data_IF_975022791915
#
_entry.id   IF_975022791915
#
_cell.length_a   1.000
_cell.length_b   1.000
_cell.length_c   1.000
_cell.angle_alpha   90.00
_cell.angle_beta   90.00
_cell.angle_gamma   90.00
#
_symmetry.space_group_name_H-M   'P 1'
#
loop_
_entity.id
_entity.type
_entity.pdbx_description
1 polymer ?
#
# COMPACT_ATOMS: atom_id res chain seq x y z
N UNK A 1 2.64 -14.03 6.63
CA UNK A 1 2.99 -12.68 6.57
C UNK A 1 2.68 -12.07 7.98
N UNK A 2 3.45 -11.24 8.22
CA UNK A 2 3.62 -10.82 9.53
C UNK A 2 2.56 -9.55 9.22
N UNK A 3 1.82 -9.46 10.31
CA UNK A 3 0.92 -8.34 10.65
C UNK A 3 1.59 -6.73 10.49
N UNK A 4 0.88 -6.15 9.92
CA UNK A 4 0.90 -4.66 10.17
C UNK A 4 0.11 -3.75 11.46
N UNK A 5 1.13 -2.81 12.25
CA UNK A 5 0.28 -2.14 12.73
C UNK A 5 1.25 -0.40 12.61
N UNK A 6 0.24 0.52 12.50
CA UNK A 6 0.69 1.74 12.67
C UNK A 6 -0.51 3.32 12.22
N UNK A 7 -0.22 3.89 11.99
CA UNK A 7 -1.36 5.45 12.27
C UNK A 7 -1.73 5.39 10.44
N UNK A 8 -3.12 5.93 10.49
CA UNK A 8 -3.71 6.06 9.01
C UNK A 8 -3.34 7.49 8.46
N UNK A 9 -2.90 7.13 6.92
CA UNK A 9 -2.73 8.32 6.31
C UNK A 9 -3.90 8.30 5.03
N UNK A 10 -5.09 9.35 5.54
CA UNK A 10 -6.49 8.93 4.46
C UNK A 10 -6.22 9.68 3.26
N UNK A 11 -6.70 9.20 1.98
CA UNK A 11 -7.04 9.54 1.08
C UNK A 11 -8.06 9.48 0.32
N UNK A 12 -9.09 10.37 -0.68
CA UNK A 12 -10.10 9.85 -1.49
C UNK A 12 -10.01 8.75 -2.30
N UNK A 13 -10.86 9.04 -3.42
CA UNK A 13 -11.22 8.45 -4.64
C UNK A 13 -10.12 8.69 -5.64
N UNK A 14 -10.10 7.69 -6.78
CA UNK A 14 -9.42 8.03 -8.18
C UNK A 14 -7.86 8.65 -7.18
N UNK A 15 -7.21 7.92 -6.69
CA UNK A 15 -5.65 8.11 -6.41
C UNK A 15 -5.00 8.07 -7.09
N UNK A 16 -4.57 8.60 -8.55
CA UNK A 16 -3.62 8.04 -9.52
C UNK A 16 -2.24 8.12 -9.63
N UNK A 17 -2.11 6.87 -10.39
CA UNK A 17 -0.34 6.72 -10.06
C UNK A 17 0.40 8.19 -10.43
N UNK A 18 0.05 9.18 -11.51
CA UNK A 18 0.83 10.47 -11.47
C UNK A 18 0.65 11.39 -9.96
N UNK A 19 -0.05 10.96 -9.51
CA UNK A 19 -0.40 11.65 -8.00
C UNK A 19 0.28 10.84 -6.57
N UNK A 20 0.85 9.95 -7.35
CA UNK A 20 1.23 8.53 -6.09
C UNK A 20 3.01 8.87 -6.58
N UNK A 21 3.28 9.17 -7.29
CA UNK A 21 4.74 9.39 -8.08
C UNK A 21 4.53 10.56 -9.45
N UNK A 22 4.78 11.33 -9.48
CA UNK A 22 4.94 12.56 -10.51
C UNK A 22 5.54 12.19 -11.36
N UNK A 23 5.25 12.54 -13.11
CA UNK A 23 5.70 11.77 -14.08
C UNK A 23 7.51 12.49 -14.07
N UNK A 24 7.46 13.26 -13.24
CA UNK A 24 9.19 14.54 -13.17
C UNK A 24 10.27 13.65 -12.32
N UNK A 25 9.72 12.37 -11.78
CA UNK A 25 10.77 12.10 -10.78
C UNK A 25 10.88 10.24 -11.60
N UNK A 26 10.12 9.70 -12.74
CA UNK A 26 10.40 8.76 -13.34
C UNK A 26 11.88 8.40 -14.16
N UNK A 27 12.72 9.20 -13.97
CA UNK A 27 13.94 9.33 -14.77
C UNK A 27 14.71 8.39 -13.76
N UNK A 28 14.05 8.06 -12.52
CA UNK A 28 15.11 7.69 -11.11
C UNK A 28 14.08 5.71 -11.18
N UNK A 29 15.18 4.94 -10.91
CA UNK A 29 14.42 3.65 -10.40
C UNK A 29 14.90 3.70 -8.88
N UNK A 30 15.61 4.90 -8.40
CA UNK A 30 15.90 4.38 -6.74
C UNK A 30 14.90 4.15 -5.95
N UNK A 31 14.22 3.61 -5.10
CA UNK A 31 13.29 3.69 -4.19
C UNK A 31 13.90 4.07 -3.45
N UNK A 32 14.88 4.86 -2.65
CA UNK A 32 14.56 5.93 -1.82
C UNK A 32 14.71 6.83 -2.25
N UNK A 33 15.03 7.46 -3.52
CA UNK A 33 14.91 8.66 -4.13
C UNK A 33 13.31 8.96 -4.52
N UNK A 34 12.63 7.86 -5.28
CA UNK A 34 11.01 7.80 -5.40
C UNK A 34 10.38 8.09 -3.84
N UNK A 35 10.96 7.37 -3.18
CA UNK A 35 10.28 7.26 -1.57
C UNK A 35 10.54 9.28 -1.07
N UNK A 36 10.90 10.14 -1.30
CA UNK A 36 11.53 11.49 -1.14
C UNK A 36 10.35 12.21 -2.10
N UNK A 37 9.72 11.45 -2.67
CA UNK A 37 8.83 12.31 -3.76
C UNK A 37 7.30 11.52 -3.49
N UNK A 38 7.07 10.41 -2.96
CA UNK A 38 5.96 10.15 -2.87
C UNK A 38 4.62 10.55 -2.23
N UNK A 39 3.66 10.70 -3.26
CA UNK A 39 2.06 11.39 -2.14
C UNK A 39 2.13 13.23 -2.16
N UNK A 40 3.83 13.45 -3.01
CA UNK A 40 3.98 14.73 -3.12
C UNK A 40 2.90 15.74 -4.01
N UNK A 41 2.51 15.64 -4.79
CA UNK A 41 1.30 16.53 -5.37
C UNK A 41 0.06 16.19 -4.72
N UNK A 42 -0.39 15.55 -3.73
CA UNK A 42 -1.25 15.31 -2.93
C UNK A 42 -0.79 15.49 -1.65
N UNK A 43 -0.19 15.18 -0.95
CA UNK A 43 0.13 16.00 0.11
C UNK A 43 1.78 16.17 0.91
N UNK A 44 2.11 17.24 0.12
CA UNK A 44 3.80 17.11 0.19
C UNK A 44 4.66 17.23 1.48
N UNK A 45 3.57 17.25 2.31
CA UNK A 45 3.96 16.41 4.21
C UNK A 45 4.04 15.41 4.70
N UNK A 46 3.41 14.51 3.38
CA UNK A 46 3.07 13.26 3.56
C UNK A 46 5.05 12.36 3.93
N UNK A 47 5.60 12.77 3.27
CA UNK A 47 7.60 12.28 3.37
C UNK A 47 7.64 12.55 4.32
N UNK A 48 7.47 13.54 5.25
CA UNK A 48 7.61 14.33 6.44
C UNK A 48 7.11 13.53 7.84
N UNK A 49 5.91 13.12 7.34
CA UNK A 49 4.98 13.02 8.66
C UNK A 49 5.21 11.18 8.95
N UNK A 50 5.02 10.68 7.43
CA UNK A 50 4.72 9.27 7.64
C UNK A 50 6.04 8.28 8.38
N UNK A 51 5.94 7.04 9.07
CA UNK A 51 6.62 6.44 10.35
C UNK A 51 6.70 5.25 9.45
N UNK A 52 7.78 4.57 9.89
CA UNK A 52 7.81 2.63 8.93
C UNK A 52 6.15 2.30 10.07
N UNK A 53 5.63 1.25 9.15
CA UNK A 53 4.78 0.84 9.69
C UNK A 53 3.28 1.38 9.85
N UNK A 54 3.26 2.88 9.12
CA UNK A 54 2.42 3.61 8.64
C UNK A 54 1.48 2.68 7.26
N UNK A 55 -0.30 3.02 7.63
CA UNK A 55 -0.93 2.49 6.47
C UNK A 55 -1.73 3.70 5.55
N UNK A 56 -1.66 3.36 4.22
CA UNK A 56 -2.66 4.26 3.42
C UNK A 56 -4.11 3.50 3.27
N UNK A 57 -5.16 4.39 3.49
CA UNK A 57 -6.88 4.12 4.00
C UNK A 57 -7.28 5.04 2.45
N UNK A 58 -7.53 4.09 1.38
CA UNK A 58 -8.38 4.96 0.69
C UNK A 58 -9.57 4.67 0.27
N UNK A 59 -9.99 5.50 -1.19
CA UNK A 59 -11.34 5.00 -1.23
C UNK A 59 -11.56 4.04 -2.92
N UNK A 60 -12.12 4.01 -3.83
CA UNK A 60 -12.23 3.80 -4.80
C UNK A 60 -10.78 3.89 -5.62
N UNK A 61 -10.89 3.11 -6.70
CA UNK A 61 -9.89 2.88 -7.83
C UNK A 61 -8.53 3.44 -7.66
N UNK A 62 -7.62 3.27 -6.45
CA UNK A 62 -6.49 3.63 -5.90
C UNK A 62 -5.19 2.62 -6.89
N UNK A 63 -4.75 3.56 -7.82
CA UNK A 63 -3.27 3.42 -8.54
C UNK A 63 -4.02 3.49 -9.80
N UNK A 64 -4.82 4.42 -10.38
CA UNK A 64 -5.61 4.58 -11.77
C UNK A 64 -4.99 5.25 -12.25
N UNK A 65 -4.86 5.42 -13.43
CA UNK A 65 -3.86 5.76 -14.59
C UNK A 65 -2.91 5.25 -15.20
N UNK A 66 -2.14 5.51 -15.03
CA UNK A 66 -0.92 5.05 -16.11
C UNK A 66 -0.24 3.36 -15.30
N UNK A 67 0.58 3.05 -15.91
CA UNK A 67 0.64 1.91 -15.42
C UNK A 67 2.11 1.86 -14.93
N UNK A 68 2.47 2.19 -13.75
CA UNK A 68 3.93 2.42 -13.58
C UNK A 68 3.88 1.86 -12.08
N UNK A 69 5.22 0.89 -12.10
CA UNK A 69 6.27 -0.09 -11.08
C UNK A 69 6.53 1.51 -10.06
N UNK A 70 6.58 2.19 -10.40
CA UNK A 70 7.07 3.04 -9.21
C UNK A 70 6.46 3.80 -8.58
N UNK A 71 5.15 3.72 -8.38
CA UNK A 71 4.12 3.98 -7.66
C UNK A 71 3.84 3.22 -6.30
N UNK A 72 3.58 1.54 -6.42
CA UNK A 72 3.75 0.77 -5.68
C UNK A 72 4.92 0.85 -5.12
N UNK A 73 6.31 1.24 -5.72
CA UNK A 73 7.64 1.26 -5.15
C UNK A 73 7.91 2.36 -4.09
N UNK A 74 7.51 3.40 -4.46
CA UNK A 74 7.44 4.60 -3.47
C UNK A 74 6.93 4.74 -2.70
N UNK A 75 5.64 4.06 -2.48
CA UNK A 75 4.73 3.72 -1.72
C UNK A 75 5.59 3.18 -0.43
N UNK A 76 6.15 1.71 -1.11
CA UNK A 76 6.56 1.13 -0.33
C UNK A 76 8.06 1.17 0.44
N UNK A 77 9.00 2.07 -0.63
CA UNK A 77 10.03 2.61 0.17
C UNK A 77 9.80 4.03 0.85
N UNK A 78 9.10 4.73 1.10
CA UNK A 78 8.51 5.78 1.96
C UNK A 78 8.38 4.80 3.62
N UNK A 79 8.16 3.68 3.69
CA UNK A 79 7.72 2.98 4.91
C UNK A 79 6.02 2.36 5.16
N UNK A 80 5.59 2.72 4.28
CA UNK A 80 4.02 2.20 4.42
C UNK A 80 4.32 0.58 4.37
N UNK A 81 3.44 0.03 5.40
CA UNK A 81 3.71 -1.44 5.46
C UNK A 81 1.83 -1.70 5.04
N UNK A 82 1.25 -0.99 4.54
CA UNK A 82 0.28 -1.63 3.67
C UNK A 82 -0.67 -0.33 3.17
N UNK A 83 -1.55 -0.95 2.27
CA UNK A 83 -2.22 -0.10 1.72
C UNK A 83 -4.01 -0.99 1.51
N UNK A 84 -4.82 0.30 2.56
CA UNK A 84 -6.38 -0.44 2.65
C UNK A 84 -6.96 0.15 1.36
N UNK A 85 -7.88 0.00 0.57
CA UNK A 85 -8.82 0.61 -0.52
C UNK A 85 -10.36 0.04 -0.76
N UNK A 86 -11.12 1.02 -1.02
CA UNK A 86 -12.02 0.30 -1.48
C UNK A 86 -12.51 -0.75 -2.94
N UNK A 87 -11.32 -0.29 -3.85
CA UNK A 87 -10.89 -0.95 -4.76
C UNK A 87 -9.84 -0.48 -5.19
N UNK A 88 -9.05 -1.24 -5.93
CA UNK A 88 -7.44 -0.70 -6.89
C UNK A 88 -7.87 -0.66 -8.13
N UNK A 89 -6.94 -0.04 -8.52
CA UNK A 89 -6.80 -0.23 -10.19
C UNK A 89 -6.03 -1.60 -10.82
N UNK A 90 -6.58 -2.68 -11.74
CA UNK A 90 -6.19 -3.93 -11.68
C UNK A 90 -4.77 -4.06 -12.14
N UNK A 91 -3.99 -2.70 -12.76
CA UNK A 91 -2.26 -3.13 -12.68
C UNK A 91 -1.66 -2.22 -11.94
N UNK A 92 -2.22 -1.74 -10.51
CA UNK A 92 -1.77 -1.05 -9.52
C UNK A 92 -1.91 -2.20 -8.48
N UNK A 93 -2.67 -2.90 -8.76
CA UNK A 93 -2.82 -4.26 -7.56
C UNK A 93 -2.15 -5.20 -7.88
N UNK A 94 -1.72 -5.54 -9.52
CA UNK A 94 -0.49 -6.12 -9.94
C UNK A 94 1.03 -6.31 -9.51
N UNK A 95 0.86 -4.79 -9.61
CA UNK A 95 2.47 -4.08 -9.82
C UNK A 95 2.71 -4.38 -8.11
N UNK A 96 1.79 -3.86 -7.29
CA UNK A 96 1.51 -4.07 -5.57
C UNK A 96 2.42 -4.81 -5.21
N UNK A 97 1.57 -6.30 -5.36
CA UNK A 97 2.08 -7.63 -5.48
C UNK A 97 3.06 -7.77 -5.59
N UNK A 98 3.80 -7.74 -6.96
CA UNK A 98 5.11 -8.19 -7.81
C UNK A 98 5.85 -7.34 -7.04
N UNK A 99 6.11 -6.47 -6.32
CA UNK A 99 7.30 -6.21 -5.88
C UNK A 99 7.32 -5.92 -3.87
N UNK A 100 5.98 -6.45 -3.46
CA UNK A 100 5.55 -6.93 -1.98
C UNK A 100 5.41 -5.95 -0.92
N UNK A 101 4.75 -4.97 -1.97
CA UNK A 101 3.75 -4.53 -0.92
C UNK A 101 2.69 -4.98 -0.78
N UNK A 102 2.03 -5.13 0.62
CA UNK A 102 0.38 -5.39 0.89
C UNK A 102 -0.40 -4.48 0.59
N UNK A 103 -1.30 -4.83 -0.08
CA UNK A 103 -2.50 -4.35 -0.23
C UNK A 103 -4.04 -5.20 0.46
N UNK A 104 -5.31 -4.37 0.79
CA UNK A 104 -6.11 -5.25 0.63
C UNK A 104 -7.59 -3.89 0.48
N UNK A 105 -8.50 -5.18 -0.28
CA UNK A 105 -9.82 -4.18 -0.54
C UNK A 105 -10.74 -4.47 0.71
N UNK A 106 -11.23 -3.67 1.82
CA UNK A 106 -12.21 -3.44 1.97
C UNK A 106 -13.06 -2.15 2.32
N UNK A 107 -14.10 -1.90 1.11
CA UNK A 107 -14.85 -1.11 1.52
C UNK A 107 -15.26 -0.57 2.80
N UNK A 108 -15.75 -1.42 3.41
CA UNK A 108 -16.26 -0.58 4.96
C UNK A 108 -15.06 -0.25 5.92
N UNK A 109 -14.38 -0.87 5.56
CA UNK A 109 -12.72 -0.08 6.48
C UNK A 109 -12.34 1.22 6.01
N UNK A 110 -12.52 1.16 4.63
CA UNK A 110 -12.01 2.78 3.95
C UNK A 110 -13.19 3.63 4.06
N UNK A 111 -13.85 3.20 4.11
CA UNK A 111 -15.39 3.95 4.43
C UNK A 111 -14.95 4.91 6.05
N UNK A 112 -14.95 3.87 6.96
CA UNK A 112 -15.06 4.38 8.46
C UNK A 112 -13.58 4.26 9.46
N UNK A 113 -12.79 4.24 8.80
CA UNK A 113 -11.53 4.48 9.12
C UNK A 113 -11.05 5.58 8.84
N UNK A 114 -10.41 6.41 9.71
CA UNK A 114 -10.07 8.20 9.87
C UNK A 114 -8.97 8.05 10.09
N UNK A 115 -8.28 9.18 8.94
CA UNK A 115 -6.61 9.70 9.31
C UNK A 115 -6.20 9.73 10.62
N UNK A 116 -5.31 9.07 10.84
CA UNK A 116 -4.77 9.30 12.47
C UNK A 116 -5.21 8.52 13.68
N UNK A 117 -6.13 7.36 12.65
CA UNK A 117 -6.64 5.82 13.64
C UNK A 117 -4.98 4.79 13.88
N UNK A 118 -4.79 4.48 15.06
CA UNK A 118 -4.12 2.67 15.14
C UNK A 118 -4.72 2.32 14.52
N UNK A 119 -4.30 1.92 13.72
CA UNK A 119 -5.07 -0.01 12.97
C UNK A 119 -3.84 -1.02 12.53
N UNK A 120 -4.19 -1.98 13.50
CA UNK A 120 -3.80 -3.36 12.82
C UNK A 120 -4.26 -4.52 11.96
N UNK A 121 -3.53 -4.93 11.16
CA UNK A 121 -3.88 -5.69 9.88
C UNK A 121 -2.98 -7.59 9.83
N UNK A 122 -4.18 -8.02 9.96
CA UNK A 122 -3.84 -9.68 10.26
C UNK A 122 -3.83 -9.94 8.49
N UNK A 123 -2.98 -10.36 7.90
CA UNK A 123 -3.08 -10.65 6.39
C UNK A 123 -3.41 -12.19 6.16
N UNK A 124 -3.20 -12.70 7.45
CA UNK A 124 -3.27 -14.26 6.93
C UNK A 124 -5.20 -14.54 6.62
N UNK A 125 -5.74 -13.55 7.94
CA UNK A 125 -7.25 -13.92 7.93
C UNK A 125 -8.07 -12.66 7.25
N UNK A 126 -6.82 -11.69 6.97
CA UNK A 126 -7.81 -10.07 6.15
C UNK A 126 -8.16 -9.42 7.47
N UNK A 127 -8.45 -9.68 8.50
CA UNK A 127 -8.45 -8.78 9.85
C UNK A 127 -7.97 -7.41 9.79
N UNK A 128 -9.04 -6.42 10.04
CA UNK A 128 -8.44 -5.15 10.07
C UNK A 128 -9.00 -4.53 11.13
N UNK A 129 -8.35 -4.35 12.04
CA UNK A 129 -8.61 -3.59 13.50
C UNK A 129 -8.03 -2.35 13.81
N UNK A 130 -9.22 -1.45 13.52
CA UNK A 130 -9.35 -0.08 14.47
C UNK A 130 -8.59 0.14 15.67
N UNK A 131 -7.63 0.23 16.58
CA UNK A 131 -7.03 0.14 17.94
C UNK A 131 -8.01 1.35 18.17
N UNK A 132 -7.94 2.41 17.15
CA UNK A 132 -8.39 3.82 17.88
C UNK A 132 -10.22 3.59 18.85
N UNK A 133 -10.92 2.78 17.53
CA UNK A 133 -12.00 2.78 17.57
C UNK A 133 -12.87 1.67 18.02
N UNK A 134 -11.75 0.82 18.07
CA UNK A 134 -11.92 -0.76 18.69
C UNK A 134 -13.26 -1.34 17.84
N UNK A 135 -13.09 -1.05 16.55
CA UNK A 135 -13.86 -1.69 15.30
C UNK A 135 -12.83 -2.81 14.85
N UNK A 136 -13.77 -3.53 14.14
CA UNK A 136 -12.86 -4.50 13.24
C UNK A 136 -13.81 -4.75 11.97
N UNK A 137 -12.78 -5.12 11.23
CA UNK A 137 -13.36 -4.94 9.25
C UNK A 137 -12.67 -6.52 9.07
N UNK A 138 -13.19 -7.17 8.25
CA UNK A 138 -12.82 -7.86 7.27
C UNK A 138 -12.37 -7.77 6.09
N UNK A 139 -11.00 -8.17 5.62
CA UNK A 139 -10.63 -7.70 4.11
C UNK A 139 -10.82 -8.97 3.45
N UNK A 140 -10.42 -8.85 1.90
CA UNK A 140 -10.22 -10.02 1.30
C UNK A 140 -9.25 -10.46 1.34
N UNK A 141 -8.60 -11.98 2.26
CA UNK A 141 -7.20 -11.98 2.62
C UNK A 141 -6.52 -12.43 1.28
N UNK A 142 -5.45 -12.75 1.05
CA UNK A 142 -4.34 -13.22 -0.18
C UNK A 142 -4.35 -14.53 -0.39
N UNK A 143 -4.86 -15.50 -1.93
CA UNK A 143 -4.25 -16.41 -1.44
C UNK A 143 -3.06 -16.86 -1.02
N UNK A 144 -2.80 -17.84 -0.33
CA UNK A 144 -1.11 -18.42 -0.39
C UNK A 144 -0.09 -18.30 -1.17
N UNK A 145 -0.36 -17.91 -2.28
CA UNK A 145 0.91 -18.15 -3.02
C UNK A 145 0.96 -16.55 -3.18
N UNK A 146 -0.02 -16.07 -3.39
CA UNK A 146 0.56 -13.91 -3.22
C UNK A 146 0.73 -13.91 -2.16
N UNK A 147 0.55 -13.71 -1.15
CA UNK A 147 1.44 -14.20 0.67
C UNK A 147 2.83 -14.47 0.19
N UNK A 148 3.21 -15.54 -0.16
CA UNK A 148 4.43 -15.76 -0.23
C UNK A 148 5.52 -14.96 -1.37
N UNK A 149 5.27 -14.25 -2.73
CA UNK A 149 5.51 -13.41 -3.00
C UNK A 149 5.58 -12.22 -2.69
N UNK A 150 4.86 -11.79 -1.36
CA UNK A 150 5.01 -10.90 -0.51
C UNK A 150 5.84 -10.89 0.19
N UNK A 151 5.98 -12.00 0.96
CA UNK A 151 6.93 -12.43 1.88
C UNK A 151 8.13 -12.80 1.53
N UNK A 152 8.09 -12.73 0.06
CA UNK A 152 9.32 -12.54 -0.31
C UNK A 152 10.34 -11.22 -0.86
N UNK A 153 9.03 -10.38 -0.50
CA UNK A 153 9.34 -8.96 -0.99
C UNK A 153 9.89 -8.69 -2.46
N UNK A 154 8.53 -9.79 -3.03
CA UNK A 154 8.32 -9.36 -4.79
C UNK A 154 8.82 -10.57 -5.23
N UNK A 155 7.83 -10.59 -6.32
CA UNK A 155 7.99 -11.42 -7.56
C UNK A 155 9.48 -11.79 -7.79
N UNK A 156 10.70 -11.14 -8.20
CA UNK A 156 11.91 -11.55 -8.51
C UNK A 156 12.55 -12.15 -7.58
N UNK A 157 12.36 -12.26 -6.25
CA UNK A 157 12.88 -12.55 -5.21
C UNK A 157 12.43 -14.01 -4.91
N UNK A 158 11.29 -13.91 -4.95
CA UNK A 158 10.24 -15.57 -5.21
C UNK A 158 10.66 -16.74 -5.95
N UNK A 159 10.90 -16.06 -7.23
CA UNK A 159 11.25 -16.94 -8.33
C UNK A 159 12.80 -17.43 -8.21
N UNK A 160 13.64 -16.48 -7.32
CA UNK A 160 15.22 -17.22 -7.42
C UNK A 160 15.07 -17.21 -5.78
N UNK A 161 14.21 -17.81 -5.28
CA UNK A 161 14.48 -18.90 -3.93
C UNK A 161 13.68 -20.12 -4.38
N UNK A 162 12.79 -20.30 -5.37
CA UNK A 162 12.36 -21.19 -5.93
C UNK A 162 13.33 -22.21 -6.95
N UNK A 163 14.38 -21.13 -7.19
CA UNK A 163 15.53 -21.98 -8.28
C UNK A 163 16.47 -22.37 -7.34
N UNK A 164 16.59 -21.97 -6.20
CA UNK A 164 17.80 -22.54 -5.14
C UNK A 164 17.15 -23.96 -4.16
#
# INVERSE_FOLDING_TARGET
MKAAQGCVFKFGGNVDTDVIIPARYLNSSDPKELATHCMEDIDKDFVKKVHEGDIIVANKNFGCGSSREHAPISIKAAGVSCVIAETFARIFYRNAINIGLPIIECPQAAKEINAGDEIKVDFDSGIITDITTKKEYKGQAFPPFMQKIIDCEGLVNYINQKEK
#
